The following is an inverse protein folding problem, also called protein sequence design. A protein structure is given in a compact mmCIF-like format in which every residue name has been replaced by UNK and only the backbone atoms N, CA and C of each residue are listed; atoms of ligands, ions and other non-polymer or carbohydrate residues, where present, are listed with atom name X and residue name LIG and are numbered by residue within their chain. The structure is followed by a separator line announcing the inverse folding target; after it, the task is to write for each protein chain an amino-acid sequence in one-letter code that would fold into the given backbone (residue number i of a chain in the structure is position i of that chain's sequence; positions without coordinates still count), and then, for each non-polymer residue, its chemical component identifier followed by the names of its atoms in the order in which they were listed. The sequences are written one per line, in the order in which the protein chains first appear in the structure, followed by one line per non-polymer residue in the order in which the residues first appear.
data_IF_896266443583
#
_entry.id   IF_896266443583
#
_cell.length_a   1.000
_cell.length_b   1.000
_cell.length_c   1.000
_cell.angle_alpha   90.00
_cell.angle_beta   90.00
_cell.angle_gamma   90.00
#
_symmetry.space_group_name_H-M   'P 1'
#
loop_
_entity.id
_entity.type
_entity.pdbx_description
1 polymer ?
#
# COMPACT_ATOMS: atom_id res chain seq x y z
N UNK A 1 34.41 -9.46 -4.84
CA UNK A 1 33.79 -10.96 -4.62
C UNK A 1 32.66 -10.40 -4.09
N UNK A 2 31.66 -9.92 -4.93
CA UNK A 2 30.27 -9.23 -4.89
C UNK A 2 29.28 -10.41 -4.52
N UNK A 3 29.31 -10.45 -3.08
CA UNK A 3 28.23 -10.65 -2.69
C UNK A 3 26.67 -10.04 -2.89
N UNK A 4 26.10 -10.48 -4.38
CA UNK A 4 24.83 -9.78 -4.32
C UNK A 4 24.31 -11.13 -4.30
N UNK A 5 23.56 -10.80 -3.01
CA UNK A 5 22.71 -11.80 -2.44
C UNK A 5 21.75 -12.18 -3.46
N UNK A 6 21.77 -13.41 -3.97
CA UNK A 6 20.54 -13.95 -4.84
C UNK A 6 19.24 -13.99 -3.94
N UNK A 7 18.42 -12.87 -4.47
CA UNK A 7 17.05 -12.86 -3.91
C UNK A 7 16.62 -14.46 -4.43
N UNK A 8 16.06 -15.04 -3.35
CA UNK A 8 15.34 -16.23 -3.43
C UNK A 8 14.06 -16.36 -4.06
N UNK A 9 13.95 -16.95 -5.11
CA UNK A 9 12.69 -17.03 -6.45
C UNK A 9 11.58 -16.79 -5.55
N UNK A 10 11.63 -18.04 -4.49
CA UNK A 10 10.57 -18.20 -3.59
C UNK A 10 9.78 -16.81 -2.92
N UNK A 11 10.73 -15.75 -2.30
CA UNK A 11 10.29 -14.72 -2.00
C UNK A 11 9.17 -13.74 -2.96
N UNK A 12 9.58 -14.11 -3.90
CA UNK A 12 8.92 -13.45 -5.35
C UNK A 12 7.55 -13.94 -5.98
N UNK A 13 7.51 -15.10 -5.75
CA UNK A 13 6.15 -15.91 -5.85
C UNK A 13 5.02 -15.82 -5.32
N UNK A 14 5.12 -15.32 -3.98
CA UNK A 14 4.35 -14.56 -3.42
C UNK A 14 3.98 -13.33 -3.70
N UNK A 15 4.20 -12.67 -4.34
CA UNK A 15 4.26 -10.88 -4.26
C UNK A 15 2.75 -10.56 -5.44
N UNK A 16 2.78 -11.17 -6.06
CA UNK A 16 1.50 -11.19 -6.78
C UNK A 16 0.19 -11.72 -5.79
N UNK A 17 0.51 -12.43 -5.15
CA UNK A 17 -0.89 -12.94 -3.85
C UNK A 17 -0.71 -12.18 -2.92
N UNK A 18 0.43 -11.44 -2.74
CA UNK A 18 0.59 -10.36 -1.15
C UNK A 18 0.21 -9.13 -1.68
N UNK A 19 -0.49 -8.67 -3.13
CA UNK A 19 -0.67 -8.04 -3.90
C UNK A 19 -2.03 -7.90 -4.08
N UNK A 20 -2.65 -8.82 -4.19
CA UNK A 20 -4.47 -9.34 -4.36
C UNK A 20 -4.32 -9.04 -2.56
N UNK A 21 -4.10 -9.79 -2.05
CA UNK A 21 -4.39 -9.68 -0.44
C UNK A 21 -4.76 -8.11 0.31
N UNK A 22 -3.39 -7.51 -0.62
CA UNK A 22 -3.35 -5.40 -0.10
C UNK A 22 -4.41 -5.10 -1.04
N UNK A 23 -5.30 -5.45 -1.90
CA UNK A 23 -6.44 -4.88 -2.55
C UNK A 23 -7.63 -5.69 -1.96
N UNK A 24 -7.53 -6.59 -1.18
CA UNK A 24 -9.00 -6.69 -0.45
C UNK A 24 -8.74 -6.23 0.24
N UNK A 25 -7.53 -6.10 1.11
CA UNK A 25 -7.55 -5.32 2.57
C UNK A 25 -7.62 -3.62 2.28
N UNK A 26 -7.46 -2.95 1.37
CA UNK A 26 -7.71 -1.68 1.31
C UNK A 26 -9.07 -1.45 1.14
N UNK A 27 -9.69 -2.58 0.50
CA UNK A 27 -11.43 -2.04 -0.42
C UNK A 27 -12.27 -2.54 0.69
N UNK A 28 -12.07 -3.17 1.92
CA UNK A 28 -12.22 -3.50 2.97
C UNK A 28 -12.07 -2.28 3.93
N UNK A 29 -10.90 -1.68 4.34
CA UNK A 29 -10.37 -0.54 4.42
C UNK A 29 -11.58 0.72 4.12
N UNK A 30 -11.78 0.99 2.82
CA UNK A 30 -12.73 1.87 2.12
C UNK A 30 -13.95 1.46 2.23
N UNK A 31 -14.60 0.46 3.08
CA UNK A 31 -16.22 0.11 3.12
C UNK A 31 -17.07 1.64 4.18
N UNK A 32 -15.87 2.34 4.77
CA UNK A 32 -16.72 3.02 5.57
C UNK A 32 -16.23 4.72 5.17
N UNK A 33 -15.76 4.62 3.85
CA UNK A 33 -15.69 6.16 3.90
C UNK A 33 -16.88 7.01 3.31
N UNK A 34 -17.17 8.02 3.74
CA UNK A 34 -18.44 8.52 3.77
C UNK A 34 -17.91 10.05 3.01
N UNK A 35 -19.48 10.87 2.77
CA UNK A 35 -18.90 11.92 1.88
C UNK A 35 -18.03 13.04 3.02
N UNK A 36 -18.55 13.18 4.56
CA UNK A 36 -18.19 13.47 5.59
C UNK A 36 -16.36 13.22 5.86
N UNK A 37 -15.79 11.47 5.82
CA UNK A 37 -14.78 11.77 6.18
C UNK A 37 -14.22 11.63 5.39
N UNK A 38 -14.11 12.26 3.64
CA UNK A 38 -13.06 13.00 3.04
C UNK A 38 -12.49 14.03 3.13
N UNK A 39 -12.80 14.73 4.49
CA UNK A 39 -12.30 16.10 4.26
C UNK A 39 -11.19 15.72 6.11
N UNK A 40 -11.46 14.42 6.22
CA UNK A 40 -10.57 14.09 7.26
C UNK A 40 -9.15 13.70 7.21
N UNK A 41 -8.25 14.06 8.35
CA UNK A 41 -6.92 14.23 8.13
C UNK A 41 -6.21 12.78 7.81
N UNK A 42 -5.01 12.64 7.63
CA UNK A 42 -4.39 11.21 7.44
C UNK A 42 -3.19 10.98 8.41
N UNK A 43 -3.14 9.82 8.18
CA UNK A 43 -1.31 9.60 9.02
C UNK A 43 -0.09 10.18 7.35
N UNK A 44 -0.62 10.47 6.44
CA UNK A 44 -0.11 11.33 5.24
C UNK A 44 0.10 12.66 5.67
N UNK A 45 0.86 13.21 6.31
CA UNK A 45 1.33 14.01 6.48
C UNK A 45 0.52 15.74 5.42
N UNK A 46 -0.16 16.18 5.59
CA UNK A 46 -0.59 17.43 4.60
C UNK A 46 -1.63 16.98 3.63
N UNK A 47 -2.14 15.79 3.67
CA UNK A 47 -3.33 14.87 2.93
C UNK A 47 -4.59 14.69 3.60
N UNK A 48 -5.71 15.16 3.15
CA UNK A 48 -6.52 14.85 3.66
C UNK A 48 -7.15 13.64 2.67
N UNK A 49 -8.42 12.67 3.54
CA UNK A 49 -8.36 11.36 2.92
C UNK A 49 -9.43 11.17 1.50
N UNK A 50 -9.42 12.59 1.00
CA UNK A 50 -10.31 12.59 -0.33
C UNK A 50 -8.62 12.57 -1.44
N UNK A 51 -7.80 13.42 -0.71
CA UNK A 51 -6.07 13.07 -1.15
C UNK A 51 -5.71 11.76 -1.40
N UNK A 52 -5.55 11.01 -0.28
CA UNK A 52 -5.12 9.85 0.08
C UNK A 52 -6.25 8.86 -1.36
N UNK A 53 -7.06 9.13 -1.42
CA UNK A 53 -8.10 7.71 -1.93
C UNK A 53 -7.69 8.61 -3.41
N UNK A 54 -7.39 9.25 -3.52
CA UNK A 54 -6.82 9.47 -5.21
C UNK A 54 -5.68 9.33 -5.27
N UNK A 55 -4.79 9.35 -4.28
CA UNK A 55 -3.51 8.61 -4.46
C UNK A 55 -3.84 7.05 -4.96
N UNK A 56 -4.51 6.39 -3.94
CA UNK A 56 -4.01 4.63 -4.04
C UNK A 56 -5.30 4.48 -4.78
N UNK A 57 -6.03 5.46 -5.96
CA UNK A 57 -6.56 5.13 -7.13
C UNK A 57 -5.55 5.04 -8.32
N UNK A 58 -4.70 6.36 -8.06
CA UNK A 58 -3.30 6.09 -9.68
C UNK A 58 -2.65 5.07 -9.15
N UNK A 59 -2.36 4.85 -7.87
CA UNK A 59 -0.99 3.93 -7.59
C UNK A 59 -1.65 2.35 -8.32
N UNK A 60 -2.82 2.17 -7.81
CA UNK A 60 -3.47 0.99 -8.23
C UNK A 60 -3.36 0.71 -10.28
N UNK A 61 -3.63 2.13 -10.40
CA UNK A 61 -3.57 2.10 -12.34
C UNK A 61 -2.51 2.12 -12.48
N UNK A 62 -1.26 2.60 -12.17
CA UNK A 62 0.10 2.06 -12.55
C UNK A 62 0.70 1.09 -12.32
N UNK A 63 -0.15 0.09 -11.37
CA UNK A 63 0.15 -0.99 -11.00
C UNK A 63 0.02 -2.02 -11.82
N UNK A 64 -1.55 -1.98 -12.10
CA UNK A 64 -2.05 -2.59 -13.63
C UNK A 64 -1.22 -2.28 -14.95
N UNK A 65 -1.03 -1.21 -15.06
CA UNK A 65 -0.45 -0.52 -16.33
C UNK A 65 1.23 -1.22 -16.29
N UNK A 66 1.73 -1.15 -15.05
CA UNK A 66 2.79 -1.85 -15.41
C UNK A 66 3.60 -3.56 -15.16
N UNK A 67 2.55 -4.08 -14.59
CA UNK A 67 2.59 -5.87 -14.04
C UNK A 67 1.67 -6.21 -15.63
N UNK A 68 0.64 -5.71 -16.09
CA UNK A 68 -0.54 -6.60 -16.76
C UNK A 68 -0.53 -5.59 -18.65
N UNK A 69 0.25 -4.27 -18.23
CA UNK A 69 0.08 -3.24 -19.79
C UNK A 69 -1.25 -2.74 -19.83
N UNK A 70 -2.30 -3.14 -18.88
CA UNK A 70 -3.61 -2.35 -19.07
C UNK A 70 -3.91 -1.53 -18.09
N UNK A 71 -4.61 -0.51 -18.44
CA UNK A 71 -5.15 0.73 -17.99
C UNK A 71 -6.68 0.91 -17.33
N UNK A 72 -7.20 0.45 -16.67
CA UNK A 72 -8.10 0.75 -15.75
C UNK A 72 -9.37 1.71 -16.51
N UNK A 73 -10.68 1.25 -17.11
CA UNK A 73 -11.51 2.03 -17.53
C UNK A 73 -12.53 2.68 -16.50
N UNK A 74 -12.50 4.10 -16.08
CA UNK A 74 -13.03 4.58 -14.72
C UNK A 74 -14.45 5.06 -15.34
N UNK A 75 -14.85 5.17 -16.41
CA UNK A 75 -15.84 5.81 -16.44
C UNK A 75 -16.63 6.60 -15.73
N UNK A 76 -17.77 6.35 -15.68
CA UNK A 76 -19.02 7.37 -15.35
C UNK A 76 -18.17 7.72 -13.68
N UNK A 77 -17.58 6.73 -13.32
CA UNK A 77 -16.71 6.55 -12.00
C UNK A 77 -15.65 7.46 -11.63
N UNK A 78 -15.18 8.36 -12.80
CA UNK A 78 -13.82 9.18 -12.44
C UNK A 78 -13.86 10.46 -11.40
N UNK A 79 -15.22 10.59 -11.37
CA UNK A 79 -15.55 11.83 -10.37
C UNK A 79 -15.77 11.38 -9.23
N UNK A 80 -16.29 10.31 -8.39
CA UNK A 80 -15.94 9.67 -7.18
C UNK A 80 -15.27 8.76 -6.86
N UNK A 81 -14.27 9.16 -6.00
CA UNK A 81 -12.93 8.84 -6.05
C UNK A 81 -13.00 7.62 -5.66
N UNK A 82 -14.45 7.13 -4.36
CA UNK A 82 -14.33 6.13 -3.21
C UNK A 82 -15.42 5.10 -4.80
N UNK A 83 -15.80 5.43 -5.65
CA UNK A 83 -16.60 4.30 -6.70
C UNK A 83 -15.06 4.45 -7.51
N UNK A 84 -14.43 4.87 -7.80
CA UNK A 84 -12.86 4.88 -8.45
C UNK A 84 -12.30 3.55 -7.90
N UNK A 85 -12.07 4.11 -6.54
CA UNK A 85 -11.06 3.30 -5.60
C UNK A 85 -11.72 1.77 -5.60
N UNK A 86 -13.18 1.66 -5.60
CA UNK A 86 -14.09 -0.13 -5.97
C UNK A 86 -13.68 -0.83 -7.01
N UNK A 87 -13.73 0.37 -8.52
CA UNK A 87 -13.52 -0.22 -9.60
C UNK A 87 -12.38 -0.58 -9.79
N UNK A 88 -11.35 0.25 -9.39
CA UNK A 88 -9.80 -0.08 -10.13
C UNK A 88 -9.57 -1.60 -8.84
N UNK A 89 -10.08 -1.55 -7.97
CA UNK A 89 -9.18 -2.49 -7.00
C UNK A 89 -10.40 -3.88 -7.35
N UNK A 90 -11.27 -4.18 -7.91
CA UNK A 90 -11.67 -4.87 -8.96
C UNK A 90 -11.38 -5.36 -9.89
N UNK A 91 -10.79 -4.27 -10.61
CA UNK A 91 -10.02 -4.29 -11.92
C UNK A 91 -8.82 -5.20 -11.89
N UNK A 92 -7.82 -4.84 -10.76
CA UNK A 92 -6.74 -5.58 -10.26
C UNK A 92 -6.90 -6.99 -9.58
N UNK A 93 -8.11 -6.92 -8.97
CA UNK A 93 -8.21 -9.04 -8.39
C UNK A 93 -8.81 -9.19 -9.70
N UNK A 94 -8.75 -9.09 -11.08
CA UNK A 94 -9.89 -10.05 -11.63
C UNK A 94 -8.81 -9.69 -13.13
N UNK A 95 -7.44 -8.85 -12.91
CA UNK A 95 -6.67 -8.77 -13.72
C UNK A 95 -5.47 -10.11 -13.74
N UNK A 96 -5.11 -10.55 -14.52
CA UNK A 96 -4.12 -11.91 -14.64
C UNK A 96 -2.80 -11.08 -14.63
N UNK A 97 -1.98 -10.79 -13.56
CA UNK A 97 -0.71 -9.45 -12.99
C UNK A 97 0.20 -11.40 -13.19
N UNK A 98 1.56 -10.24 -14.15
CA UNK A 98 2.67 -10.84 -14.98
C UNK A 98 3.51 -10.66 -14.17
N UNK A 99 4.86 -11.31 -14.56
CA UNK A 99 5.83 -10.66 -14.01
C UNK A 99 6.83 -10.14 -15.25
N UNK A 100 6.81 -9.61 -15.95
CA UNK A 100 7.71 -8.93 -16.97
C UNK A 100 8.92 -8.58 -16.24
N UNK A 101 10.05 -9.49 -16.85
CA UNK A 101 11.54 -9.27 -16.91
C UNK A 101 11.98 -7.61 -16.60
N UNK A 102 11.12 -6.54 -17.64
CA UNK A 102 11.68 -5.39 -17.92
C UNK A 102 10.00 -4.55 -17.59
N UNK A 103 9.95 -4.01 -16.60
CA UNK A 103 9.07 -3.42 -15.92
C UNK A 103 9.73 -1.60 -16.19
N UNK A 104 9.23 -0.12 -15.90
CA UNK A 104 9.74 0.67 -15.88
C UNK A 104 8.76 1.45 -14.59
N UNK A 105 9.33 2.22 -13.86
CA UNK A 105 8.69 2.80 -12.75
C UNK A 105 9.52 4.03 -12.61
N UNK A 106 8.74 5.39 -12.87
CA UNK A 106 9.52 6.47 -12.57
C UNK A 106 10.57 6.90 -13.80
N UNK A 107 10.38 6.25 -15.03
CA UNK A 107 11.80 5.91 -16.02
C UNK A 107 13.03 5.22 -15.56
N UNK A 108 12.51 4.32 -14.56
CA UNK A 108 13.86 3.38 -13.77
C UNK A 108 13.63 1.78 -14.02
N UNK A 109 14.42 0.90 -14.89
CA UNK A 109 14.16 0.00 -15.17
C UNK A 109 14.38 -1.07 -13.54
N UNK A 110 12.68 -1.59 -13.47
CA UNK A 110 12.83 -2.67 -12.40
C UNK A 110 12.00 -4.23 -13.14
N UNK A 111 12.51 -5.16 -12.07
CA UNK A 111 11.47 -6.17 -12.08
C UNK A 111 10.35 -6.57 -11.46
N UNK A 112 9.70 -6.72 -12.40
CA UNK A 112 8.09 -6.92 -11.98
C UNK A 112 7.48 -7.34 -10.63
N UNK A 113 8.17 -8.22 -10.22
CA UNK A 113 8.40 -8.90 -8.68
C UNK A 113 8.64 -7.57 -7.78
N UNK A 114 9.45 -6.76 -7.74
CA UNK A 114 9.67 -5.79 -7.14
C UNK A 114 8.69 -4.69 -7.37
N UNK A 115 7.91 -4.33 -8.86
CA UNK A 115 7.11 -3.41 -8.93
C UNK A 115 5.44 -3.98 -8.22
N UNK A 116 5.37 -5.17 -7.83
CA UNK A 116 4.50 -6.17 -7.51
C UNK A 116 4.56 -6.19 -5.91
N UNK A 117 5.67 -6.55 -5.49
CA UNK A 117 5.79 -6.03 -4.09
C UNK A 117 5.49 -4.58 -3.30
N UNK A 118 5.82 -3.64 -4.36
CA UNK A 118 6.04 -2.17 -3.76
C UNK A 118 4.01 -1.84 -4.00
N UNK A 119 3.77 -2.33 -5.20
CA UNK A 119 2.55 -1.82 -5.38
C UNK A 119 1.58 -3.14 -4.09
N UNK A 120 1.74 -3.96 -3.78
CA UNK A 120 1.21 -4.45 -2.46
C UNK A 120 1.26 -4.02 -0.92
N UNK A 121 2.86 -3.36 -0.84
CA UNK A 121 3.26 -2.81 0.10
C UNK A 121 2.71 -1.26 0.31
N UNK A 122 2.67 -0.48 -0.36
CA UNK A 122 1.97 0.94 -0.80
C UNK A 122 0.22 1.17 -0.62
N UNK A 123 -0.23 0.18 -0.91
CA UNK A 123 -1.62 -0.45 -1.16
C UNK A 123 -2.14 -0.98 0.41
N UNK A 124 -1.37 -1.71 1.22
CA UNK A 124 -1.58 -2.10 2.02
C UNK A 124 -1.55 -1.10 3.83
N UNK A 125 -0.42 -0.49 3.35
CA UNK A 125 0.07 0.78 4.45
C UNK A 125 -1.32 1.78 4.00
N UNK A 126 -1.62 2.09 2.78
CA UNK A 126 -2.59 3.11 2.59
C UNK A 126 -4.06 2.78 2.64
N UNK A 127 -4.23 1.16 2.52
CA UNK A 127 -5.84 0.34 3.24
C UNK A 127 -5.73 1.10 5.29
N UNK A 128 -4.23 0.89 5.21
CA UNK A 128 -4.38 1.30 7.19
C UNK A 128 -4.73 2.55 7.22
N UNK A 129 -3.99 3.27 6.54
CA UNK A 129 -4.03 5.19 6.75
C UNK A 129 -5.65 5.21 6.21
N UNK A 130 -6.41 4.77 5.57
CA UNK A 130 -7.70 4.98 4.74
C UNK A 130 -8.71 4.60 6.36
N UNK A 131 -8.40 3.33 6.86
CA UNK A 131 -9.28 2.71 8.24
C UNK A 131 -9.15 4.11 9.61
N UNK A 132 -7.76 4.63 9.64
CA UNK A 132 -7.28 6.00 10.55
C UNK A 132 -7.87 6.86 10.07
N UNK A 133 -8.05 7.28 9.09
CA UNK A 133 -9.11 8.40 8.67
C UNK A 133 -10.33 8.00 8.78
N UNK A 134 -11.28 7.06 9.12
CA UNK A 134 -12.56 6.78 9.36
C UNK A 134 -12.46 6.72 10.73
N UNK A 135 -11.31 6.71 11.20
CA UNK A 135 -11.40 6.57 12.87
C UNK A 135 -12.05 4.84 12.99
N UNK A 136 -11.76 4.07 12.29
CA UNK A 136 -11.56 2.68 12.85
C UNK A 136 -10.41 1.61 12.99
N UNK A 137 -10.18 0.97 13.95
CA UNK A 137 -9.26 -0.48 13.86
C UNK A 137 -8.91 -1.03 13.08
N UNK A 138 -8.74 -1.06 12.01
CA UNK A 138 -8.44 -2.21 11.02
C UNK A 138 -6.82 -2.60 10.84
N UNK A 139 -6.37 -3.20 11.60
CA UNK A 139 -4.98 -3.81 11.61
C UNK A 139 -4.36 -4.22 10.39
N UNK A 140 -3.68 -4.40 9.67
CA UNK A 140 -3.04 -4.86 8.32
C UNK A 140 -3.03 -6.33 9.00
N UNK A 141 -4.03 -7.41 8.42
CA UNK A 141 -3.85 -8.52 8.84
C UNK A 141 -2.55 -9.23 8.86
N UNK A 142 -1.92 -10.25 9.95
CA UNK A 142 -0.80 -10.11 10.44
C UNK A 142 0.58 -10.89 9.70
N UNK A 143 -0.57 -11.72 8.71
CA UNK A 143 0.06 -13.03 7.99
C UNK A 143 0.34 -11.69 6.69
N UNK A 144 -0.06 -10.83 6.39
CA UNK A 144 0.30 -10.18 5.23
C UNK A 144 1.70 -9.49 5.73
N UNK A 145 0.84 -8.62 6.69
CA UNK A 145 2.24 -7.50 7.69
C UNK A 145 3.62 -8.51 7.58
N UNK A 146 3.24 -9.47 8.04
CA UNK A 146 4.66 -10.44 8.16
C UNK A 146 5.32 -10.33 7.38
N UNK A 147 4.50 -10.96 5.85
CA UNK A 147 5.08 -11.37 4.42
C UNK A 147 5.39 -9.93 4.19
N UNK A 148 5.31 -9.05 4.04
CA UNK A 148 5.35 -7.49 3.71
C UNK A 148 6.73 -6.95 4.28
N UNK A 149 6.80 -6.97 5.85
CA UNK A 149 8.13 -6.87 6.67
C UNK A 149 9.20 -7.40 6.13
N UNK A 150 9.40 -8.98 5.42
CA UNK A 150 10.23 -9.31 4.91
C UNK A 150 10.59 -9.08 3.68
N UNK A 151 9.62 -8.51 2.40
CA UNK A 151 10.28 -7.63 0.93
C UNK A 151 10.39 -6.27 1.54
N UNK A 152 10.16 -5.76 2.48
CA UNK A 152 10.14 -4.16 2.71
C UNK A 152 11.57 -4.01 2.52
N UNK A 153 12.85 -4.59 3.35
CA UNK A 153 14.14 -4.25 2.62
C UNK A 153 14.75 -3.88 1.18
N UNK A 154 13.71 -4.59 0.22
CA UNK A 154 13.75 -4.51 -0.93
C UNK A 154 13.08 -3.46 -1.86
N UNK A 155 12.27 -2.98 -1.41
CA UNK A 155 11.34 -2.06 -1.58
C UNK A 155 11.48 -0.46 -1.20
N UNK A 156 11.63 -0.68 0.17
CA UNK A 156 12.02 0.56 1.23
C UNK A 156 13.82 0.93 1.39
N UNK A 157 14.35 1.14 0.62
CA UNK A 157 16.35 1.57 0.44
C UNK A 157 16.32 2.87 0.96
N UNK A 158 17.89 3.39 1.03
CA UNK A 158 17.59 4.91 1.31
C UNK A 158 17.39 5.76 0.02
N UNK A 159 17.71 5.31 -1.10
CA UNK A 159 17.66 6.13 -2.65
C UNK A 159 15.52 6.04 -2.41
N UNK A 160 14.70 5.09 -2.55
CA UNK A 160 13.32 5.29 -2.28
C UNK A 160 13.12 5.87 -1.58
N UNK A 161 13.27 5.52 -0.26
CA UNK A 161 12.08 6.12 1.06
C UNK A 161 11.87 7.38 0.90
N UNK A 162 12.76 8.61 0.83
CA UNK A 162 12.16 10.00 0.67
C UNK A 162 11.26 9.88 -0.22
N UNK A 163 10.83 9.33 -1.67
CA UNK A 163 10.05 9.60 -2.61
C UNK A 163 9.10 8.40 -2.23
N UNK A 164 8.82 7.88 -1.51
CA UNK A 164 7.51 6.38 -1.16
C UNK A 164 7.38 6.63 0.15
N UNK A 165 8.02 7.09 1.15
CA UNK A 165 7.65 6.50 2.78
C UNK A 165 8.50 7.43 3.54
N UNK A 166 7.52 7.55 4.66
CA UNK A 166 8.45 8.39 5.95
C UNK A 166 9.41 7.88 6.90
N UNK A 167 10.11 8.77 7.50
CA UNK A 167 11.49 8.31 7.91
C UNK A 167 10.69 6.86 8.74
N UNK A 168 11.75 5.72 9.52
CA UNK A 168 11.01 5.40 10.52
C UNK A 168 10.87 5.78 11.56
N UNK A 169 9.54 5.16 12.26
CA UNK A 169 9.43 5.45 14.01
C UNK A 169 9.71 4.50 14.88
N UNK A 170 10.40 4.23 15.85
CA UNK A 170 11.00 3.70 16.28
C UNK A 170 9.81 2.77 17.42
N UNK A 171 9.94 1.49 17.10
CA UNK A 171 8.84 0.58 17.35
C UNK A 171 9.17 -0.87 18.67
N UNK A 172 8.76 -1.35 19.22
CA UNK A 172 8.65 -2.45 19.94
C UNK A 172 8.76 -3.53 19.03
N UNK A 173 10.28 -4.48 18.56
CA UNK A 173 10.15 -5.52 18.24
C UNK A 173 9.23 -6.83 18.32
N UNK A 174 8.03 -6.50 19.70
CA UNK A 174 7.83 -7.61 19.74
C UNK A 174 6.15 -7.30 19.64
N UNK A 175 5.95 -5.86 19.12
CA UNK A 175 4.84 -5.70 18.93
C UNK A 175 4.12 -6.41 17.90
N UNK A 176 3.05 -6.19 17.62
CA UNK A 176 2.05 -7.07 16.65
C UNK A 176 2.50 -6.73 14.76
N UNK A 177 3.04 -7.49 13.87
CA UNK A 177 3.58 -7.12 12.71
C UNK A 177 2.59 -5.53 11.77
N UNK A 178 1.31 -5.78 11.79
CA UNK A 178 1.02 -4.76 11.30
C UNK A 178 1.67 -3.47 11.79
N UNK A 179 0.93 -3.08 13.28
CA UNK A 179 1.90 -2.22 14.18
C UNK A 179 3.78 -1.77 13.46
N UNK A 180 4.28 -2.90 13.45
CA UNK A 180 5.92 -3.03 13.03
C UNK A 180 5.96 -2.48 11.98
N UNK A 181 5.23 -2.74 10.61
CA UNK A 181 5.25 -2.53 9.44
C UNK A 181 5.03 -1.48 9.20
N UNK A 182 3.95 -0.41 9.68
CA UNK A 182 3.51 1.00 9.48
C UNK A 182 4.13 1.85 10.07
N UNK A 183 5.15 1.40 11.41
CA UNK A 183 5.94 1.91 11.57
C UNK A 183 7.85 2.43 11.16
N UNK A 184 7.93 1.08 10.91
CA UNK A 184 8.71 1.34 9.77
C UNK A 184 8.66 1.94 8.06
N UNK A 185 7.31 2.35 8.05
CA UNK A 185 6.99 2.85 6.70
C UNK A 185 6.83 4.25 6.96
N UNK A 186 7.51 4.63 8.48
CA UNK A 186 6.91 6.38 9.17
C UNK A 186 5.91 6.50 9.34
N UNK A 187 4.97 5.85 9.95
CA UNK A 187 3.36 5.84 10.66
C UNK A 187 4.01 5.76 12.15
N UNK A 188 3.21 6.08 12.68
CA UNK A 188 2.78 5.89 14.44
C UNK A 188 1.78 5.66 14.39
N UNK A 189 1.77 3.98 15.05
CA UNK A 189 0.70 3.18 15.34
C UNK A 189 -0.34 3.43 16.14
N UNK A 190 -0.09 4.26 17.35
CA UNK A 190 -1.33 4.45 17.69
C UNK A 190 -1.47 6.37 18.07
N UNK A 191 -0.93 7.00 16.93
CA UNK A 191 -1.50 7.67 16.78
C UNK A 191 -2.99 8.14 15.91
N UNK A 192 -3.90 8.94 16.02
CA UNK A 192 -5.19 9.50 15.38
C UNK A 192 -4.52 10.64 14.68
N UNK A 193 -4.64 10.83 13.18
CA UNK A 193 -4.73 11.64 12.55
C UNK A 193 -4.95 12.88 13.19
N UNK A 194 -5.66 12.95 13.93
CA UNK A 194 -6.23 14.71 14.15
C UNK A 194 -4.86 15.24 15.78
N UNK A 195 -3.95 14.01 15.97
CA UNK A 195 -2.96 14.47 16.97
C UNK A 195 -3.32 13.75 18.18
N UNK A 196 -4.37 12.91 18.35
CA UNK A 196 -5.27 12.17 19.61
C UNK A 196 -4.13 10.74 19.62
N UNK A 197 -4.66 10.32 20.34
CA UNK A 197 -3.67 9.02 20.52
C UNK A 197 -5.02 8.14 20.91
N UNK A 198 -4.80 6.75 19.83
CA UNK A 198 -6.22 5.67 20.02
C UNK A 198 -5.62 4.40 21.02
N UNK A 199 -7.13 4.74 22.13
CA UNK A 199 -7.10 3.83 23.17
C UNK A 199 -7.02 2.27 22.95
N UNK A 200 -5.69 2.12 23.79
CA UNK A 200 -5.33 0.46 23.86
C UNK A 200 -6.39 -0.09 24.80
N UNK A 201 -7.57 -1.10 23.92
CA UNK A 201 -8.82 -2.05 24.46
C UNK A 201 -7.55 -3.11 25.28
#
# INVERSE_FOLDING_TARGET
MDERTAIEPELFGDAATLLERATCYVLGAAADITTATLAHATPCAGWDLRTLVTHVNDSMAVVAETLASRVPDDGEDSAAPVATLRSRARFLLETSLGHPDDVHVGGLPLDGRIAAATGALEIAVHGWDIARSCGRDSPIPDSLATALIRLAPMVVTEETRPFLFGPPVAWPRQAPPGERLVAHLGRNPVARPDGGLIPRG
#
